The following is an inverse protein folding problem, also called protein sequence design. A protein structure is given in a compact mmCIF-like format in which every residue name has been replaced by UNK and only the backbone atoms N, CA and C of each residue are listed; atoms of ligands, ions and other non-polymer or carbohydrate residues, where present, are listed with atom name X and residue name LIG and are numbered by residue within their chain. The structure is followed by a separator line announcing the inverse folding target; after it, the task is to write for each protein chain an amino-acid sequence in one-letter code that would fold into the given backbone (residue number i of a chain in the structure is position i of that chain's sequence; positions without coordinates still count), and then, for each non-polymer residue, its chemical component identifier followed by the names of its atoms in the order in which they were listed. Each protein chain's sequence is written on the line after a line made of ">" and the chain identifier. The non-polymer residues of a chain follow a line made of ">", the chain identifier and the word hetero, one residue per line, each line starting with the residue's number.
data_IF_554746428625
#
_entry.id   IF_554746428625
#
_cell.length_a   1.000
_cell.length_b   1.000
_cell.length_c   1.000
_cell.angle_alpha   90.00
_cell.angle_beta   90.00
_cell.angle_gamma   90.00
#
_symmetry.space_group_name_H-M   'P 1'
#
loop_
_entity.id
_entity.type
_entity.pdbx_description
1 polymer ?
#
# COMPACT_ATOMS: atom_id res chain seq x y z
N UNK A 1 -13.90 -6.83 -20.76
CA UNK A 1 -14.32 -7.07 -19.51
C UNK A 1 -12.90 -7.82 -18.81
N UNK A 2 -13.06 -9.08 -18.79
CA UNK A 2 -12.32 -9.79 -17.90
C UNK A 2 -10.27 -9.42 -17.68
N UNK A 3 -10.42 -9.50 -18.80
CA UNK A 3 -8.68 -8.65 -19.25
C UNK A 3 -8.65 -7.25 -18.86
N UNK A 4 -9.72 -6.39 -18.93
CA UNK A 4 -9.69 -4.80 -17.88
C UNK A 4 -9.67 -5.32 -16.74
N UNK A 5 -10.18 -6.38 -15.77
CA UNK A 5 -10.19 -6.06 -14.76
C UNK A 5 -8.48 -6.78 -14.28
N UNK A 6 -8.30 -7.58 -14.88
CA UNK A 6 -7.19 -8.25 -14.21
C UNK A 6 -6.04 -6.84 -14.13
N UNK A 7 -6.10 -5.85 -15.05
CA UNK A 7 -5.07 -5.02 -15.14
C UNK A 7 -5.16 -3.46 -14.35
N UNK A 8 -6.52 -3.79 -14.29
CA UNK A 8 -6.79 -3.55 -13.03
C UNK A 8 -6.50 -3.35 -11.92
N UNK A 9 -6.60 -4.95 -11.79
CA UNK A 9 -6.19 -5.37 -10.29
C UNK A 9 -4.21 -5.34 -10.53
N UNK A 10 -3.99 -5.41 -11.24
CA UNK A 10 -2.52 -5.07 -11.59
C UNK A 10 -1.82 -3.74 -11.03
N UNK A 11 -2.13 -2.54 -12.16
CA UNK A 11 -2.18 -1.09 -11.49
C UNK A 11 -2.31 -0.80 -10.14
N UNK A 12 -3.59 -0.98 -9.70
CA UNK A 12 -3.93 -0.89 -8.61
C UNK A 12 -2.69 -1.40 -7.02
N UNK A 13 -2.29 -2.61 -7.36
CA UNK A 13 -1.55 -3.56 -6.91
C UNK A 13 0.19 -2.74 -6.61
N UNK A 14 0.67 -2.31 -7.58
CA UNK A 14 1.55 -2.06 -8.04
C UNK A 14 1.84 -0.13 -7.41
N UNK A 15 0.56 -0.03 -7.72
CA UNK A 15 0.33 1.88 -6.67
C UNK A 15 0.26 1.20 -5.11
N UNK A 16 -0.87 0.23 -4.88
CA UNK A 16 -0.38 0.00 -3.82
C UNK A 16 0.80 -0.31 -2.52
N UNK A 17 1.98 -1.15 -3.37
CA UNK A 17 3.42 -1.78 -2.91
C UNK A 17 3.77 -0.53 -2.91
N UNK A 18 4.00 0.61 -3.61
CA UNK A 18 5.07 1.96 -3.88
C UNK A 18 5.20 2.06 -2.79
N UNK A 19 4.40 2.92 -1.81
CA UNK A 19 4.84 3.58 -0.74
C UNK A 19 5.64 2.80 0.25
N UNK A 20 5.40 1.33 0.36
CA UNK A 20 6.02 0.13 1.20
C UNK A 20 7.78 -0.16 0.31
N UNK A 21 7.52 0.38 -0.65
CA UNK A 21 9.13 0.10 -2.01
C UNK A 21 9.81 1.58 -1.02
N UNK A 22 9.28 2.05 -1.35
CA UNK A 22 10.03 3.72 -1.24
C UNK A 22 10.70 4.04 0.10
N UNK A 23 9.63 3.39 1.24
CA UNK A 23 10.06 3.66 2.31
C UNK A 23 11.42 3.12 2.68
N UNK A 24 11.01 1.06 2.37
CA UNK A 24 12.43 0.50 2.13
C UNK A 24 13.79 0.76 1.29
N UNK A 25 13.67 1.56 0.68
CA UNK A 25 14.68 2.47 -0.14
C UNK A 25 15.23 3.33 0.63
N UNK A 26 14.47 4.39 1.37
CA UNK A 26 14.78 4.73 2.08
C UNK A 26 15.45 4.65 3.57
N UNK A 27 15.48 3.64 4.32
CA UNK A 27 15.64 2.61 5.45
C UNK A 27 17.64 2.14 4.52
N UNK A 28 17.52 1.70 3.95
CA UNK A 28 18.09 0.93 3.17
C UNK A 28 19.44 1.82 2.49
N UNK A 29 19.31 2.73 1.87
CA UNK A 29 20.06 3.92 0.76
C UNK A 29 20.33 4.99 1.66
N UNK A 30 19.26 5.77 1.70
CA UNK A 30 19.26 6.98 2.45
C UNK A 30 19.51 7.30 3.43
N UNK A 31 19.68 5.56 4.53
CA UNK A 31 19.48 5.86 6.01
C UNK A 31 19.14 7.24 7.05
N UNK A 32 17.78 7.02 6.77
CA UNK A 32 17.11 7.96 7.28
C UNK A 32 16.36 7.26 8.83
N UNK A 33 16.58 8.24 9.88
CA UNK A 33 15.94 7.84 10.95
C UNK A 33 14.82 7.08 10.81
N UNK A 34 14.77 5.65 11.53
CA UNK A 34 13.80 4.63 11.41
C UNK A 34 12.60 5.43 11.72
N UNK A 35 12.25 6.39 13.09
CA UNK A 35 11.42 6.99 13.71
C UNK A 35 10.88 8.38 12.80
N UNK A 36 11.14 8.54 11.58
CA UNK A 36 10.27 9.25 10.85
C UNK A 36 9.57 8.57 9.54
N UNK A 37 10.83 7.41 9.16
CA UNK A 37 9.68 6.07 8.03
C UNK A 37 8.53 5.51 9.16
N UNK A 38 8.92 4.88 9.88
CA UNK A 38 7.62 4.33 10.77
C UNK A 38 6.59 5.44 10.61
N UNK A 39 6.96 6.67 11.35
CA UNK A 39 5.55 7.39 11.40
C UNK A 39 5.15 7.43 10.30
N UNK A 40 5.17 7.32 8.35
CA UNK A 40 4.76 7.59 7.50
C UNK A 40 4.31 6.34 7.17
N UNK A 41 4.84 5.37 7.25
CA UNK A 41 4.16 3.83 7.18
C UNK A 41 3.33 3.37 8.14
N UNK A 42 3.40 4.05 9.30
CA UNK A 42 2.13 4.12 10.32
C UNK A 42 0.19 4.60 10.03
N UNK A 43 1.14 5.85 8.78
CA UNK A 43 -0.50 6.48 8.40
C UNK A 43 -0.85 5.75 6.73
N UNK A 44 0.24 4.97 6.05
CA UNK A 44 -0.30 4.07 5.25
C UNK A 44 -0.88 2.79 5.47
N UNK A 45 -0.78 2.11 6.90
CA UNK A 45 -1.25 1.37 7.58
C UNK A 45 -2.30 1.17 7.89
N UNK A 46 -2.94 2.57 8.18
CA UNK A 46 -4.40 2.97 8.25
C UNK A 46 -5.10 2.85 7.30
N UNK A 47 -4.47 3.40 5.94
CA UNK A 47 -4.72 3.43 4.59
C UNK A 47 -5.23 1.94 4.05
N UNK A 48 -4.10 1.37 4.46
CA UNK A 48 -4.02 -0.40 3.93
C UNK A 48 -5.35 -1.08 4.90
N UNK A 49 -5.70 -0.40 6.10
CA UNK A 49 -6.96 -0.90 6.71
C UNK A 49 -7.88 -0.97 6.15
N UNK A 50 -8.21 0.31 5.93
CA UNK A 50 -9.36 0.92 5.53
C UNK A 50 -9.68 0.65 4.32
N UNK A 51 -9.10 0.16 3.28
CA UNK A 51 -9.12 -0.33 1.99
C UNK A 51 -9.71 -1.72 1.99
N UNK A 52 -9.11 -2.30 2.77
CA UNK A 52 -9.39 -3.90 3.38
C UNK A 52 -10.84 -3.98 3.64
N UNK A 53 -11.14 -3.25 4.87
CA UNK A 53 -12.31 -3.31 5.87
C UNK A 53 -13.17 -2.49 4.77
N UNK A 54 -13.35 -1.87 3.57
CA UNK A 54 -14.08 -1.47 2.44
C UNK A 54 -14.25 -2.72 1.70
N UNK A 55 -13.07 -3.23 1.12
CA UNK A 55 -13.67 -4.45 0.55
C UNK A 55 -14.19 -5.74 0.87
N UNK A 56 -13.63 -6.38 2.50
CA UNK A 56 -14.23 -7.36 3.22
C UNK A 56 -16.17 -6.61 2.86
N UNK A 57 -16.25 -5.42 3.60
CA UNK A 57 -17.79 -4.90 3.21
C UNK A 57 -18.17 -5.24 1.89
N UNK A 58 -17.49 -5.45 0.77
CA UNK A 58 -18.29 -5.80 -0.81
C UNK A 58 -18.81 -6.96 -0.32
N UNK A 59 -17.43 -8.25 0.09
CA UNK A 59 -17.94 -9.63 -0.14
C UNK A 59 -18.79 -9.97 1.28
N UNK A 60 -18.87 -9.31 2.04
CA UNK A 60 -20.00 -9.64 3.27
C UNK A 60 -21.03 -9.00 2.82
N UNK A 61 -21.73 -8.95 1.68
CA UNK A 61 -22.89 -7.50 1.45
C UNK A 61 -23.38 -8.93 0.68
#
# INVERSE_FOLDING_TARGET
>A
MTGEIIELIIEFSVILISPVIYHLYLLKYKKLPPEVVFKDIKIYLILYGLIAITGAFLFFK
#
